data_IF_425141005459
#
_entry.id   IF_425141005459
#
_cell.length_a   1.000
_cell.length_b   1.000
_cell.length_c   1.000
_cell.angle_alpha   90.00
_cell.angle_beta   90.00
_cell.angle_gamma   90.00
#
_symmetry.space_group_name_H-M   'P 1'
#
loop_
_entity.id
_entity.type
_entity.pdbx_description
1 polymer ?
#
# COMPACT_ATOMS: atom_id res chain seq x y z
N UNK A 1 31.30 -37.30 -3.33
CA UNK A 1 31.02 -36.62 -4.69
C UNK A 1 30.25 -37.25 -6.27
N UNK A 2 29.38 -36.70 -6.30
CA UNK A 2 28.93 -37.28 -7.71
C UNK A 2 29.56 -37.00 -8.88
N UNK A 3 29.74 -38.08 -9.64
CA UNK A 3 29.92 -37.83 -11.39
C UNK A 3 29.26 -38.09 -12.23
N UNK A 4 29.33 -37.36 -13.11
CA UNK A 4 28.05 -37.59 -14.66
C UNK A 4 28.61 -39.12 -15.31
N UNK A 5 28.00 -39.83 -15.10
CA UNK A 5 28.18 -41.27 -15.30
C UNK A 5 28.58 -41.31 -17.49
N UNK A 6 28.15 -40.03 -18.01
CA UNK A 6 28.38 -40.18 -19.81
C UNK A 6 30.02 -39.41 -19.62
N UNK A 7 30.26 -38.60 -18.89
CA UNK A 7 31.41 -37.66 -19.43
C UNK A 7 32.47 -37.83 -18.14
N UNK A 8 32.48 -38.23 -16.99
CA UNK A 8 33.32 -38.30 -15.98
C UNK A 8 33.54 -37.20 -14.94
N UNK A 9 32.73 -35.80 -15.56
CA UNK A 9 33.20 -34.77 -14.85
C UNK A 9 32.33 -34.70 -13.46
N UNK A 10 32.79 -33.80 -12.82
CA UNK A 10 32.05 -33.85 -11.06
C UNK A 10 30.65 -33.05 -11.71
N UNK A 11 29.96 -33.39 -10.91
CA UNK A 11 28.41 -32.85 -11.04
C UNK A 11 28.68 -31.78 -10.11
N UNK A 12 28.00 -31.04 -10.53
CA UNK A 12 27.37 -29.15 -9.72
C UNK A 12 25.65 -29.86 -9.22
N UNK A 13 25.16 -28.99 -7.94
CA UNK A 13 23.94 -28.95 -7.39
C UNK A 13 23.57 -27.37 -7.72
N UNK A 14 21.80 -27.79 -8.76
CA UNK A 14 21.50 -26.30 -8.87
C UNK A 14 19.68 -26.99 -8.58
N UNK A 15 18.78 -25.61 -8.29
CA UNK A 15 17.61 -25.75 -7.67
C UNK A 15 16.60 -25.57 -8.69
N UNK A 16 15.80 -26.68 -8.68
CA UNK A 16 14.35 -26.52 -9.68
C UNK A 16 13.82 -25.43 -9.43
N UNK A 17 13.19 -24.42 -10.46
CA UNK A 17 12.23 -23.41 -9.64
C UNK A 17 10.61 -23.86 -10.85
N UNK A 18 10.56 -25.21 -10.88
CA UNK A 18 9.07 -25.47 -11.50
C UNK A 18 8.13 -25.84 -10.23
N UNK A 19 6.78 -25.79 -11.05
CA UNK A 19 5.90 -25.72 -9.59
C UNK A 19 5.30 -26.75 -8.98
N UNK A 20 5.64 -28.33 -9.57
CA UNK A 20 6.25 -29.20 -9.07
C UNK A 20 7.35 -29.75 -8.12
N UNK A 21 8.05 -28.99 -8.61
CA UNK A 21 9.37 -29.36 -7.69
C UNK A 21 9.83 -28.06 -7.82
N UNK A 22 9.35 -27.09 -6.42
CA UNK A 22 9.74 -25.70 -5.87
C UNK A 22 11.26 -26.00 -5.42
N UNK A 23 11.91 -25.08 -5.06
CA UNK A 23 13.34 -25.32 -4.66
C UNK A 23 14.04 -26.51 -4.66
N UNK A 24 13.70 -28.00 -5.15
CA UNK A 24 14.21 -28.96 -4.92
C UNK A 24 15.76 -28.87 -5.71
N UNK A 25 16.70 -29.19 -4.94
CA UNK A 25 17.63 -29.75 -5.69
C UNK A 25 18.29 -30.88 -6.57
N UNK A 26 19.22 -30.82 -7.34
CA UNK A 26 19.29 -31.93 -8.24
C UNK A 26 20.49 -31.55 -8.65
N UNK A 27 21.34 -32.78 -8.78
CA UNK A 27 22.81 -32.74 -9.50
C UNK A 27 22.75 -33.10 -10.52
N UNK A 28 23.10 -31.88 -11.66
CA UNK A 28 23.16 -31.83 -13.17
C UNK A 28 24.98 -31.90 -13.48
N UNK A 29 25.30 -32.26 -14.79
CA UNK A 29 26.25 -32.61 -15.08
C UNK A 29 26.86 -30.91 -15.01
N UNK A 30 28.18 -30.40 -14.85
CA UNK A 30 29.14 -29.18 -15.22
C UNK A 30 28.94 -28.87 -16.95
N UNK A 31 29.15 -30.18 -17.95
CA UNK A 31 28.88 -29.71 -19.30
C UNK A 31 27.23 -30.17 -19.56
N UNK A 32 27.21 -30.57 -20.81
CA UNK A 32 26.37 -30.61 -21.27
C UNK A 32 25.01 -31.84 -21.34
N UNK A 33 25.39 -32.49 -20.65
CA UNK A 33 24.92 -34.17 -20.36
C UNK A 33 23.53 -33.91 -19.72
N UNK A 34 23.17 -32.79 -18.99
CA UNK A 34 22.26 -32.44 -18.11
C UNK A 34 21.55 -33.08 -16.83
N UNK A 35 20.81 -33.99 -16.58
CA UNK A 35 20.35 -34.15 -14.84
C UNK A 35 20.79 -35.43 -15.04
N UNK A 36 21.60 -35.66 -13.87
CA UNK A 36 22.01 -37.03 -13.05
C UNK A 36 21.46 -37.07 -12.17
N UNK A 37 21.10 -36.85 -10.56
CA UNK A 37 20.08 -37.39 -10.19
C UNK A 37 19.73 -36.29 -9.72
N UNK A 38 18.53 -36.43 -8.39
CA UNK A 38 17.84 -35.60 -7.52
C UNK A 38 18.78 -36.08 -6.21
N UNK A 39 19.05 -34.71 -5.79
CA UNK A 39 19.97 -34.24 -3.82
C UNK A 39 18.62 -34.40 -2.99
N UNK A 40 17.33 -33.81 -3.61
CA UNK A 40 16.34 -33.51 -2.52
C UNK A 40 15.55 -34.53 -2.63
N UNK A 41 14.74 -35.79 -1.80
CA UNK A 41 13.82 -36.61 -1.72
C UNK A 41 12.34 -35.97 -2.16
N UNK A 42 11.87 -36.68 -3.69
CA UNK A 42 10.27 -35.94 -3.67
C UNK A 42 9.61 -35.63 -2.78
N UNK A 43 8.98 -34.63 -2.81
CA UNK A 43 7.98 -34.11 -2.46
C UNK A 43 6.97 -34.97 -1.87
N UNK A 44 6.36 -34.96 -0.91
CA UNK A 44 5.04 -35.51 -0.47
C UNK A 44 4.09 -34.96 -1.45
N UNK A 45 3.34 -36.27 -1.78
CA UNK A 45 2.69 -36.07 -3.10
C UNK A 45 1.44 -35.01 -3.12
N UNK A 46 0.86 -34.80 -1.54
CA UNK A 46 -0.10 -34.07 -1.04
C UNK A 46 0.73 -32.32 -1.11
N UNK A 47 1.60 -32.47 -0.59
CA UNK A 47 2.41 -31.39 -0.65
C UNK A 47 2.12 -30.23 -2.29
N UNK A 48 2.48 -31.46 -2.81
CA UNK A 48 2.49 -31.07 -4.34
C UNK A 48 1.49 -30.34 -5.19
N UNK A 49 0.26 -30.83 -4.67
CA UNK A 49 -1.15 -30.20 -5.58
C UNK A 49 -1.27 -29.45 -4.41
N UNK A 50 -1.20 -29.11 -2.78
CA UNK A 50 -1.96 -28.64 -1.80
C UNK A 50 -1.56 -26.67 -2.22
N UNK A 51 0.14 -26.93 -2.37
CA UNK A 51 0.74 -25.72 -2.46
C UNK A 51 0.98 -24.87 -3.36
N UNK A 52 0.47 -25.47 -4.68
CA UNK A 52 0.13 -24.61 -5.84
C UNK A 52 -0.99 -23.89 -5.63
N UNK A 53 -2.24 -24.79 -5.60
CA UNK A 53 -3.51 -24.37 -4.87
C UNK A 53 -3.62 -23.16 -3.80
N UNK A 54 -3.18 -23.52 -2.88
CA UNK A 54 -3.30 -22.47 -2.11
C UNK A 54 -2.30 -21.07 -2.62
N UNK A 55 -1.61 -20.82 -3.29
CA UNK A 55 -0.64 -20.18 -3.93
C UNK A 55 -1.31 -18.85 -5.15
N UNK A 56 -2.30 -19.90 -5.46
CA UNK A 56 -3.21 -19.58 -6.57
C UNK A 56 -4.77 -18.54 -6.15
N UNK A 57 -4.94 -19.21 -4.69
CA UNK A 57 -6.28 -18.91 -3.94
C UNK A 57 -5.35 -16.98 -3.33
N UNK A 58 -4.55 -17.54 -2.65
CA UNK A 58 -3.49 -16.11 -2.39
C UNK A 58 -3.38 -15.21 -3.19
N UNK A 59 -3.03 -15.71 -4.53
CA UNK A 59 -3.00 -14.53 -5.59
C UNK A 59 -4.50 -14.19 -5.57
N UNK A 60 -5.81 -14.61 -6.25
CA UNK A 60 -6.82 -14.54 -6.50
C UNK A 60 -7.67 -13.19 -5.51
N UNK A 61 -7.00 -13.75 -4.18
CA UNK A 61 -7.64 -13.08 -3.08
C UNK A 61 -6.91 -11.61 -3.29
N UNK A 62 -5.77 -11.71 -2.98
CA UNK A 62 -4.53 -10.47 -3.28
C UNK A 62 -5.51 -9.87 -4.17
N UNK A 63 -5.33 -10.04 -5.50
CA UNK A 63 -5.90 -9.38 -6.55
C UNK A 63 -7.62 -8.83 -6.29
N UNK A 64 -8.37 -9.55 -6.10
CA UNK A 64 -9.76 -8.88 -5.65
C UNK A 64 -9.74 -8.04 -4.28
N UNK A 65 -8.81 -7.96 -3.26
CA UNK A 65 -8.31 -7.00 -2.31
C UNK A 65 -7.89 -5.83 -2.74
N UNK A 66 -6.82 -5.36 -3.57
CA UNK A 66 -6.36 -4.57 -4.00
C UNK A 66 -7.84 -4.13 -5.50
N UNK A 67 -8.36 -4.47 -6.08
CA UNK A 67 -9.01 -3.92 -6.95
C UNK A 67 -10.39 -3.15 -5.92
N UNK A 68 -11.07 -3.65 -4.56
CA UNK A 68 -11.73 -3.25 -3.74
C UNK A 68 -10.88 -2.31 -2.81
N UNK A 69 -9.75 -2.20 -2.73
CA UNK A 69 -9.09 -0.85 -2.28
C UNK A 69 -9.22 0.16 -3.51
N UNK A 70 -9.03 -0.38 -4.58
CA UNK A 70 -8.86 0.84 -5.64
C UNK A 70 -10.24 1.78 -5.57
N UNK A 71 -11.10 0.50 -5.94
CA UNK A 71 -12.68 1.34 -5.99
C UNK A 71 -13.22 2.27 -4.40
N UNK A 72 -12.57 1.30 -3.71
CA UNK A 72 -12.94 2.30 -2.04
C UNK A 72 -12.27 4.20 -2.65
N UNK A 73 -10.94 4.26 -2.86
CA UNK A 73 -9.82 5.15 -3.04
C UNK A 73 -10.42 6.12 -4.18
N UNK A 74 -11.01 5.24 -5.17
CA UNK A 74 -11.82 6.13 -5.99
C UNK A 74 -13.19 7.13 -5.43
N UNK A 75 -13.86 5.94 -5.27
CA UNK A 75 -14.74 6.96 -4.08
C UNK A 75 -14.70 8.07 -3.02
N UNK A 76 -13.74 7.20 -2.36
CA UNK A 76 -12.97 8.97 -1.59
C UNK A 76 -12.74 9.69 -2.32
N UNK A 77 -12.07 9.66 -2.95
CA UNK A 77 -11.63 10.84 -4.05
C UNK A 77 -13.06 11.62 -4.42
N UNK A 78 -14.07 11.17 -4.90
CA UNK A 78 -15.58 11.60 -5.46
C UNK A 78 -15.78 12.40 -3.86
N UNK A 79 -15.83 11.74 -2.90
CA UNK A 79 -16.26 12.41 -1.63
C UNK A 79 -15.65 13.59 -1.05
N UNK A 80 -14.23 13.54 -0.85
CA UNK A 80 -13.35 14.47 -1.04
C UNK A 80 -13.48 15.66 -1.71
N UNK A 81 -13.59 15.35 -2.80
CA UNK A 81 -13.56 16.92 -4.22
C UNK A 81 -15.15 16.90 -3.69
N UNK A 82 -16.42 16.29 -3.75
CA UNK A 82 -17.54 16.87 -3.26
C UNK A 82 -17.76 17.52 -1.88
N UNK A 83 -16.67 17.28 -0.94
CA UNK A 83 -16.93 18.01 0.45
C UNK A 83 -15.95 19.42 -0.08
N UNK A 84 -15.06 18.98 -0.77
CA UNK A 84 -14.35 20.60 -1.28
C UNK A 84 -15.63 21.90 -2.16
N UNK A 85 -16.21 21.20 -2.94
CA UNK A 85 -17.28 21.88 -3.82
C UNK A 85 -18.01 22.62 -2.71
N UNK A 86 -18.79 21.97 -1.50
CA UNK A 86 -19.72 22.04 -0.87
C UNK A 86 -19.24 23.07 -0.15
N UNK A 87 -17.71 23.24 0.51
CA UNK A 87 -16.86 23.61 1.36
C UNK A 87 -16.68 24.95 0.62
N UNK A 88 -16.61 25.46 -0.27
CA UNK A 88 -16.22 26.77 -0.90
C UNK A 88 -17.25 27.78 -1.56
N UNK A 89 -18.52 26.81 -1.71
CA UNK A 89 -20.14 27.05 -2.14
C UNK A 89 -20.38 27.77 -0.27
N UNK A 90 -20.38 27.09 0.52
CA UNK A 90 -20.26 27.42 1.69
C UNK A 90 -20.17 28.26 2.12
N UNK A 91 -18.38 29.14 1.97
CA UNK A 91 -17.61 30.17 1.82
C UNK A 91 -18.01 31.38 1.61
N UNK A 92 -18.24 30.93 0.58
CA UNK A 92 -18.92 32.56 -0.80
C UNK A 92 -19.75 32.59 -0.10
N UNK A 93 -20.98 32.21 -0.09
CA UNK A 93 -22.55 32.15 0.27
C UNK A 93 -22.29 33.03 1.90
N UNK A 94 -21.16 32.68 2.81
CA UNK A 94 -20.95 33.22 3.87
C UNK A 94 -20.10 34.25 3.66
N UNK A 95 -19.15 34.74 2.59
CA UNK A 95 -18.58 35.64 2.53
C UNK A 95 -19.39 37.17 1.90
N UNK A 96 -20.65 36.39 1.16
CA UNK A 96 -21.56 37.45 0.33
C UNK A 96 -22.52 38.15 1.45
N UNK A 97 -22.97 37.19 2.43
CA UNK A 97 -23.53 37.91 3.79
C UNK A 97 -23.23 38.98 4.24
N UNK A 98 -21.86 38.58 4.81
CA UNK A 98 -21.02 39.10 5.64
C UNK A 98 -20.84 40.94 4.51
N UNK A 99 -20.60 40.76 3.30
CA UNK A 99 -19.98 41.92 2.59
C UNK A 99 -21.63 42.58 2.43
N UNK A 100 -22.66 41.72 2.37
CA UNK A 100 -24.14 42.90 2.65
C UNK A 100 -24.36 43.80 4.15
N UNK A 101 -23.71 42.77 5.02
CA UNK A 101 -24.15 43.46 5.79
C UNK A 101 -23.20 44.93 6.38
N UNK A 102 -22.05 45.10 5.52
CA UNK A 102 -21.10 45.50 5.67
C UNK A 102 -21.53 46.66 4.79
N UNK A 103 -22.32 46.70 3.90
CA UNK A 103 -23.00 47.72 2.55
C UNK A 103 -23.98 48.46 3.95
N UNK A 104 -24.52 47.43 4.49
CA UNK A 104 -25.43 48.31 4.64
C UNK A 104 -25.64 48.85 6.18
N UNK A 105 -24.23 49.40 6.73
CA UNK A 105 -23.77 50.01 7.65
C UNK A 105 -23.65 49.57 9.34
N UNK A 106 -24.53 48.06 8.97
CA UNK A 106 -24.73 47.35 10.93
C UNK A 106 -23.34 47.11 11.18
N UNK A 107 -22.56 48.10 11.55
CA UNK A 107 -21.36 47.87 11.61
C UNK A 107 -21.35 48.02 13.48
N UNK A 108 -21.24 47.21 13.93
CA UNK A 108 -21.38 47.22 15.95
C UNK A 108 -20.61 45.67 15.92
N UNK A 109 -19.53 45.45 15.69
CA UNK A 109 -19.16 44.33 16.14
C UNK A 109 -18.36 42.74 15.73
N UNK A 110 -19.03 43.35 14.31
CA UNK A 110 -18.53 41.87 13.68
C UNK A 110 -17.43 41.08 13.55
N UNK A 111 -16.48 41.42 13.36
CA UNK A 111 -15.00 41.20 12.79
C UNK A 111 -14.67 39.64 13.20
N UNK A 112 -14.67 39.96 14.64
CA UNK A 112 -14.20 38.90 15.63
C UNK A 112 -15.03 37.17 15.64
N UNK A 113 -15.88 37.40 15.45
CA UNK A 113 -16.99 36.43 15.84
C UNK A 113 -17.24 35.83 14.46
N UNK A 114 -17.31 36.18 12.96
CA UNK A 114 -17.44 35.80 11.71
C UNK A 114 -15.65 34.94 11.01
N UNK A 115 -14.80 35.87 11.55
CA UNK A 115 -13.29 35.19 11.26
C UNK A 115 -13.08 33.54 12.71
N UNK A 116 -13.50 33.94 13.59
CA UNK A 116 -13.59 32.65 14.73
C UNK A 116 -14.83 31.74 13.65
N UNK A 117 -15.83 31.67 13.70
CA UNK A 117 -17.04 30.78 13.19
C UNK A 117 -16.22 29.95 11.78
N UNK A 118 -16.01 31.13 10.76
CA UNK A 118 -14.94 30.39 9.83
C UNK A 118 -14.38 29.61 10.08
N UNK A 119 -13.02 29.47 10.92
CA UNK A 119 -12.09 29.05 11.25
C UNK A 119 -13.06 27.31 12.17
N UNK A 120 -13.61 27.73 12.87
CA UNK A 120 -14.07 26.69 13.60
C UNK A 120 -14.75 25.25 12.33
N UNK A 121 -15.28 26.43 11.45
CA UNK A 121 -16.15 25.28 10.66
C UNK A 121 -15.13 24.68 9.93
N UNK A 122 -13.71 25.43 9.30
CA UNK A 122 -12.40 25.00 8.71
C UNK A 122 -12.11 23.95 9.25
N UNK A 123 -12.08 24.13 10.77
CA UNK A 123 -11.70 22.67 11.62
C UNK A 123 -11.88 21.59 11.69
N UNK A 124 -13.27 21.60 11.68
CA UNK A 124 -14.59 20.04 11.85
C UNK A 124 -14.36 19.52 10.40
N UNK A 125 -14.26 20.70 8.97
CA UNK A 125 -13.44 20.17 7.56
C UNK A 125 -11.82 19.35 7.48
N UNK A 126 -11.46 19.85 8.22
CA UNK A 126 -9.84 19.49 8.19
C UNK A 126 -9.51 18.29 9.23
N UNK A 127 -10.34 18.39 10.31
CA UNK A 127 -10.09 17.37 11.29
C UNK A 127 -10.54 16.06 10.62
N UNK A 128 -11.68 15.92 10.06
CA UNK A 128 -11.69 14.53 9.53
C UNK A 128 -10.75 14.08 8.60
N UNK A 129 -9.67 14.92 7.75
CA UNK A 129 -8.57 14.15 6.57
C UNK A 129 -7.18 13.98 7.38
N UNK A 130 -7.27 13.86 8.66
CA UNK A 130 -5.78 13.01 9.12
C UNK A 130 -6.35 12.21 10.18
N UNK A 131 -5.83 10.90 10.21
CA UNK A 131 -4.84 10.12 10.78
C UNK A 131 -3.82 8.96 10.41
N UNK A 132 -2.95 10.02 9.55
CA UNK A 132 -1.94 9.50 8.49
C UNK A 132 -0.37 10.25 8.49
N UNK A 133 -0.72 12.11 8.92
CA UNK A 133 0.65 12.34 8.28
C UNK A 133 1.39 12.61 10.12
N UNK A 134 0.72 12.76 11.33
CA UNK A 134 1.56 13.26 12.22
C UNK A 134 1.90 11.86 12.74
N UNK A 135 2.08 10.53 12.48
CA UNK A 135 2.78 9.69 12.52
C UNK A 135 3.97 9.11 13.00
N UNK A 136 4.74 10.29 11.18
CA UNK A 136 6.24 9.71 10.87
C UNK A 136 7.06 10.99 11.46
N UNK A 137 6.64 11.97 11.88
CA UNK A 137 7.57 12.88 12.59
C UNK A 137 8.02 13.15 14.05
N UNK A 138 7.53 11.77 14.85
CA UNK A 138 8.13 11.57 15.89
C UNK A 138 9.01 10.91 16.32
N UNK A 139 9.87 10.65 14.92
CA UNK A 139 11.23 9.91 15.45
C UNK A 139 12.52 10.27 14.89
N UNK A 140 12.78 11.08 14.39
CA UNK A 140 13.80 11.90 13.42
C UNK A 140 14.39 12.56 14.12
N UNK A 141 13.92 13.41 15.31
CA UNK A 141 14.85 14.49 15.95
C UNK A 141 15.38 13.98 17.02
N UNK A 142 16.35 12.97 16.72
CA UNK A 142 17.61 12.71 17.66
C UNK A 142 18.93 13.68 17.22
N UNK A 143 19.00 14.82 17.99
CA UNK A 143 19.95 15.33 17.64
C UNK A 143 20.56 15.69 19.57
N UNK A 144 21.24 15.20 20.23
CA UNK A 144 22.16 14.67 20.84
C UNK A 144 23.07 15.99 20.65
N UNK A 145 23.05 16.86 21.70
CA UNK A 145 24.43 17.34 22.33
C UNK A 145 24.15 17.82 23.63
N UNK A 146 24.90 16.74 24.58
CA UNK A 146 25.76 17.23 25.66
C UNK A 146 26.72 17.40 25.74
N UNK A 147 26.66 19.06 26.85
CA UNK A 147 27.60 19.23 27.50
C UNK A 147 26.56 19.94 28.54
#
# INVERSE_FOLDING_TARGET
MVHCPNCNAQSVIRTSWTTINPRRRFYCCSGSCGIINWYDPPMCPRAVQIIPDLLRSMNELQERCNELQARVDEQASKVRRLKWILGVLASAFVHRICYAFYENGICNGMPVMVFAMVNECVKEINVTIMPSILATNCQLKQGVTIQ
#
